data_IF_440193927561
#
_entry.id   IF_440193927561
#
_cell.length_a   1.000
_cell.length_b   1.000
_cell.length_c   1.000
_cell.angle_alpha   90.00
_cell.angle_beta   90.00
_cell.angle_gamma   90.00
#
_symmetry.space_group_name_H-M   'P 1'
#
loop_
_entity.id
_entity.type
_entity.pdbx_description
1 polymer ?
#
# COMPACT_ATOMS: atom_id res chain seq x y z
N UNK A 1 1.54 9.48 -14.92
CA UNK A 1 0.47 9.04 -13.29
C UNK A 1 0.97 7.43 -13.83
N UNK A 2 0.57 6.58 -13.38
CA UNK A 2 0.25 5.33 -12.90
C UNK A 2 -1.00 4.93 -12.71
N UNK A 3 -1.95 4.44 -13.53
CA UNK A 3 -3.27 4.55 -13.69
C UNK A 3 -3.30 3.78 -11.91
N UNK A 4 -4.39 4.34 -11.18
CA UNK A 4 -4.99 3.77 -9.81
C UNK A 4 -5.39 2.38 -9.97
N UNK A 5 -4.82 1.27 -9.07
CA UNK A 5 -5.65 0.22 -9.47
C UNK A 5 -7.25 0.23 -8.80
N UNK A 6 -8.19 0.04 -9.22
CA UNK A 6 -9.62 -0.37 -8.82
C UNK A 6 -9.51 -1.46 -7.98
N UNK A 7 -10.01 -1.81 -6.86
CA UNK A 7 -10.02 -2.64 -6.21
C UNK A 7 -11.56 -2.85 -5.79
N UNK A 8 -12.72 -4.08 -6.87
CA UNK A 8 -13.94 -4.42 -5.98
C UNK A 8 -13.60 -4.74 -4.39
N UNK A 9 -13.92 -4.39 -3.39
CA UNK A 9 -14.60 -5.05 -2.18
C UNK A 9 -15.80 -5.62 -1.98
N UNK A 10 -16.03 -6.72 -1.01
CA UNK A 10 -17.35 -7.29 -0.88
C UNK A 10 -17.97 -6.11 0.55
N UNK A 11 -18.73 -5.45 0.23
CA UNK A 11 -19.07 -4.98 1.29
C UNK A 11 -18.87 -5.65 2.97
N UNK A 12 -18.90 -5.21 4.02
CA UNK A 12 -19.02 -5.43 4.74
C UNK A 12 -20.36 -5.53 5.40
N UNK A 13 -21.09 -6.73 5.64
CA UNK A 13 -21.99 -7.13 6.62
C UNK A 13 -23.11 -7.60 5.60
N UNK A 14 -23.05 -8.95 5.17
CA UNK A 14 -24.05 -9.63 5.33
C UNK A 14 -25.17 -9.96 3.70
N UNK A 15 -25.15 -10.78 3.04
CA UNK A 15 -26.32 -11.34 2.19
C UNK A 15 -26.27 -10.58 0.60
N UNK A 16 -25.26 -11.50 -0.09
CA UNK A 16 -25.70 -11.55 -1.48
C UNK A 16 -25.63 -10.21 -2.43
N UNK A 17 -24.92 -9.57 -2.47
CA UNK A 17 -24.50 -7.74 -3.34
C UNK A 17 -23.29 -8.05 -2.75
N UNK A 18 -22.16 -8.19 -4.05
CA UNK A 18 -21.00 -7.65 -3.97
C UNK A 18 -21.70 -6.07 -4.26
N UNK A 19 -21.48 -4.91 -3.53
CA UNK A 19 -21.47 -3.71 -3.97
C UNK A 19 -20.11 -3.09 -4.64
N UNK A 20 -19.65 -3.46 -5.97
CA UNK A 20 -18.65 -3.05 -6.53
C UNK A 20 -18.32 -1.85 -5.68
N UNK A 21 -17.89 -1.20 -5.12
CA UNK A 21 -17.44 0.00 -4.60
C UNK A 21 -15.78 0.02 -5.43
N UNK A 22 -15.90 0.81 -6.15
CA UNK A 22 -14.34 1.35 -6.82
C UNK A 22 -14.16 2.67 -5.95
N UNK A 23 -12.94 2.16 -5.30
CA UNK A 23 -12.31 2.93 -4.51
C UNK A 23 -10.67 3.18 -5.49
N UNK A 24 -9.90 4.15 -5.34
CA UNK A 24 -8.94 4.55 -5.52
C UNK A 24 -7.46 4.13 -4.84
N UNK A 25 -6.89 3.33 -5.10
CA UNK A 25 -5.72 3.05 -4.13
C UNK A 25 -4.19 3.19 -5.09
N UNK A 26 -3.47 3.56 -4.12
CA UNK A 26 -2.36 3.84 -4.21
C UNK A 26 -1.38 2.92 -3.36
N UNK A 27 -0.08 2.34 -4.18
CA UNK A 27 0.61 1.56 -3.87
C UNK A 27 1.90 2.02 -3.49
N UNK A 28 2.28 1.96 -2.20
CA UNK A 28 3.85 2.40 -2.00
C UNK A 28 4.98 1.64 -1.58
N UNK A 29 6.02 1.68 -1.50
CA UNK A 29 6.53 0.78 -0.52
C UNK A 29 7.77 1.79 -0.09
N UNK A 30 7.79 1.63 1.45
CA UNK A 30 9.02 2.22 2.02
C UNK A 30 10.40 1.24 2.20
N UNK A 31 11.17 1.83 1.04
CA UNK A 31 12.72 1.45 1.55
C UNK A 31 13.05 1.59 2.29
N UNK A 32 14.61 0.53 2.77
CA UNK A 32 14.90 0.76 4.09
C UNK A 32 16.12 1.72 4.11
N UNK A 33 16.29 2.63 4.73
CA UNK A 33 16.72 3.96 4.73
C UNK A 33 17.01 4.69 6.27
N UNK A 34 17.98 5.79 6.33
CA UNK A 34 17.68 6.11 7.52
C UNK A 34 17.00 7.40 7.95
N UNK A 35 16.08 7.58 6.66
CA UNK A 35 15.53 8.93 6.65
C UNK A 35 13.74 8.71 6.79
N UNK A 36 13.50 6.88 6.32
CA UNK A 36 12.44 6.04 6.40
C UNK A 36 12.32 5.33 8.12
N UNK A 37 13.79 4.70 8.26
CA UNK A 37 13.78 3.61 9.31
C UNK A 37 15.28 4.69 9.97
N UNK A 38 14.60 5.28 10.99
CA UNK A 38 15.65 5.87 11.76
C UNK A 38 16.62 4.68 12.89
N UNK A 39 17.29 4.52 13.45
CA UNK A 39 18.20 3.55 13.99
C UNK A 39 17.20 3.60 15.25
N UNK A 40 16.83 4.18 15.97
CA UNK A 40 15.40 3.73 17.05
C UNK A 40 14.21 3.35 16.29
N UNK A 41 14.02 3.42 15.24
CA UNK A 41 12.65 2.73 14.75
C UNK A 41 12.89 0.76 14.15
N UNK A 42 14.04 0.81 14.28
CA UNK A 42 14.42 -0.85 14.50
C UNK A 42 13.82 -1.55 15.50
N UNK A 43 13.20 -0.82 16.45
CA UNK A 43 12.81 -1.61 17.88
C UNK A 43 11.52 -1.93 17.21
N UNK A 44 10.76 -2.78 17.15
CA UNK A 44 9.36 -2.65 17.37
C UNK A 44 8.16 -2.47 18.45
N UNK A 45 7.31 -1.24 17.98
CA UNK A 45 6.87 -1.21 16.92
C UNK A 45 6.99 -0.09 16.03
N UNK A 46 8.03 0.07 15.77
CA UNK A 46 8.56 1.25 15.55
C UNK A 46 7.72 1.35 13.89
N UNK A 47 9.22 -0.04 13.12
CA UNK A 47 8.49 -0.31 11.68
C UNK A 47 7.24 0.32 11.28
N UNK A 48 6.31 -0.41 12.26
CA UNK A 48 4.53 -0.10 11.78
C UNK A 48 4.53 1.33 11.70
N UNK A 49 5.04 1.96 12.04
CA UNK A 49 4.60 3.28 12.69
C UNK A 49 4.96 4.21 11.41
N UNK A 50 6.22 4.20 10.77
CA UNK A 50 6.64 4.02 9.41
C UNK A 50 5.65 4.04 8.39
N UNK A 51 5.21 2.95 8.37
CA UNK A 51 3.66 2.52 7.53
C UNK A 51 2.58 3.42 7.87
N UNK A 52 2.58 3.20 9.12
CA UNK A 52 1.14 4.16 9.07
C UNK A 52 0.84 5.31 9.19
N UNK A 53 2.47 6.53 9.49
CA UNK A 53 2.90 7.63 8.63
C UNK A 53 2.77 8.17 7.50
N UNK A 54 3.24 7.04 6.66
CA UNK A 54 3.01 7.25 5.21
C UNK A 54 1.94 6.81 4.67
N UNK A 55 0.97 5.74 4.96
CA UNK A 55 -0.48 5.85 5.16
C UNK A 55 -0.94 6.98 5.26
N UNK A 56 -1.40 7.58 6.35
CA UNK A 56 -1.84 9.00 6.39
C UNK A 56 -1.85 9.70 5.35
N UNK A 57 -0.61 10.28 4.63
CA UNK A 57 0.00 11.03 3.76
C UNK A 57 -0.57 10.87 2.61
N UNK A 58 -1.45 9.63 2.04
CA UNK A 58 -1.35 9.53 0.94
C UNK A 58 -2.26 10.40 0.38
N UNK A 59 -4.06 10.28 0.99
CA UNK A 59 -4.71 11.16 0.34
C UNK A 59 -4.39 12.31 -0.11
N UNK A 60 -3.85 13.45 1.04
CA UNK A 60 -3.41 14.53 1.30
C UNK A 60 -2.68 14.88 0.20
N UNK A 61 -1.43 13.74 -0.37
CA UNK A 61 -0.73 14.22 -1.37
C UNK A 61 -1.51 13.97 -2.90
N UNK A 62 -2.60 13.25 -3.25
CA UNK A 62 -3.25 13.20 -3.99
C UNK A 62 -4.23 14.60 -3.91
N UNK A 63 -5.07 15.63 -3.16
CA UNK A 63 -5.65 16.25 -3.21
C UNK A 63 -4.80 17.32 -3.37
N UNK A 64 -3.74 17.63 -2.70
CA UNK A 64 -2.69 18.93 -3.15
C UNK A 64 -1.87 18.52 -4.99
N UNK A 65 -1.67 17.00 -5.37
CA UNK A 65 -2.02 17.36 -6.52
C UNK A 65 -2.71 17.71 -7.96
N UNK A 66 -4.03 17.44 -7.08
CA UNK A 66 -5.09 17.74 -7.85
C UNK A 66 -5.58 18.95 -7.86
N UNK A 67 -5.42 19.67 -6.78
CA UNK A 67 -5.38 21.23 -6.83
C UNK A 67 -4.15 21.76 -7.54
N UNK A 68 -3.25 21.59 -7.66
CA UNK A 68 -2.04 21.58 -8.66
C UNK A 68 -2.73 21.88 -9.98
N UNK A 69 -2.60 20.31 -10.46
CA UNK A 69 -3.50 20.19 -11.73
C UNK A 69 -3.86 21.09 -12.00
N UNK A 70 -5.31 21.46 -11.12
CA UNK A 70 -6.47 22.67 -11.84
C UNK A 70 -5.62 23.98 -11.78
N UNK A 71 -4.60 24.28 -10.57
CA UNK A 71 -4.20 25.83 -11.33
C UNK A 71 -3.70 25.91 -12.33
N UNK A 72 -2.59 24.73 -12.86
CA UNK A 72 -2.21 24.95 -13.98
C UNK A 72 -3.16 24.51 -15.30
N UNK A 73 -4.03 23.90 -15.28
CA UNK A 73 -4.70 23.31 -16.34
C UNK A 73 -6.03 24.60 -16.54
N UNK A 74 -6.56 24.83 -15.49
CA UNK A 74 -8.41 25.04 -15.41
C UNK A 74 -7.66 26.78 -14.72
N UNK A 75 -6.65 27.21 -14.32
CA UNK A 75 -6.49 29.06 -13.83
C UNK A 75 -7.12 28.76 -12.72
N UNK A 76 -7.44 28.26 -11.55
CA UNK A 76 -8.07 28.24 -10.45
C UNK A 76 -6.73 29.04 -9.38
N UNK A 77 -7.35 30.26 -8.66
CA UNK A 77 -6.51 30.88 -8.34
C UNK A 77 -6.38 30.00 -6.64
N UNK A 78 -5.12 30.61 -6.02
CA UNK A 78 -4.72 29.96 -4.77
C UNK A 78 -5.85 30.15 -3.94
N UNK A 79 -6.42 29.12 -3.31
CA UNK A 79 -7.53 29.07 -2.11
C UNK A 79 -9.07 29.51 -2.41
N UNK A 80 -9.19 28.75 -3.85
CA UNK A 80 -10.26 29.08 -4.82
C UNK A 80 -11.46 27.59 -4.21
N UNK A 81 -12.42 27.78 -4.17
CA UNK A 81 -13.37 26.10 -4.18
C UNK A 81 -12.33 25.12 -5.40
N UNK A 82 -12.58 24.05 -4.76
CA UNK A 82 -12.00 22.98 -5.44
C UNK A 82 -12.40 22.92 -6.91
N UNK A 83 -11.06 22.60 -7.63
CA UNK A 83 -11.60 22.93 -9.02
C UNK A 83 -11.94 21.01 -9.73
N UNK A 84 -11.98 21.26 -11.18
CA UNK A 84 -12.72 20.06 -11.68
C UNK A 84 -12.36 18.78 -11.14
N UNK A 85 -10.54 18.79 -11.24
CA UNK A 85 -9.94 17.38 -11.01
C UNK A 85 -9.83 16.91 -9.39
N UNK A 86 -9.95 17.93 -8.43
CA UNK A 86 -9.84 18.03 -6.92
C UNK A 86 -11.77 17.01 -6.83
N UNK A 87 -12.80 18.05 -7.82
CA UNK A 87 -13.90 16.86 -7.73
C UNK A 87 -14.06 15.80 -7.92
N UNK A 88 -13.60 15.47 -9.00
CA UNK A 88 -13.40 14.18 -9.93
C UNK A 88 -12.50 13.08 -8.72
N UNK A 89 -11.29 13.63 -8.16
CA UNK A 89 -11.23 12.68 -7.13
C UNK A 89 -11.93 12.13 -5.62
N UNK A 90 -12.71 13.28 -5.35
CA UNK A 90 -13.80 13.52 -4.05
C UNK A 90 -15.11 12.37 -4.43
N UNK A 91 -15.30 11.65 -5.93
CA UNK A 91 -16.17 11.16 -5.90
C UNK A 91 -15.71 9.45 -5.91
N UNK A 92 -14.52 9.45 -5.64
CA UNK A 92 -13.79 8.11 -5.32
C UNK A 92 -13.44 7.85 -4.17
N UNK A 93 -14.24 8.92 -2.92
CA UNK A 93 -13.46 9.00 -1.72
C UNK A 93 -11.87 9.57 -1.07
N UNK A 94 -11.73 8.98 -0.33
CA UNK A 94 -10.00 8.63 0.66
C UNK A 94 -9.59 7.88 -0.29
N UNK A 95 -8.70 8.66 -1.33
CA UNK A 95 -7.13 7.51 -1.96
C UNK A 95 -6.59 6.43 -0.83
N UNK A 96 -7.15 5.28 -1.01
CA UNK A 96 -6.68 4.06 -0.05
C UNK A 96 -5.19 3.96 -0.01
N UNK A 97 -4.63 3.93 1.14
CA UNK A 97 -3.12 3.53 0.57
C UNK A 97 -2.81 2.19 1.04
N UNK A 98 -2.05 1.45 -0.11
CA UNK A 98 -1.61 0.43 -0.06
C UNK A 98 -0.08 0.22 0.30
N UNK A 99 0.39 0.24 1.46
CA UNK A 99 1.69 1.22 1.84
C UNK A 99 2.67 -0.38 2.55
N UNK A 100 3.89 -0.94 1.86
CA UNK A 100 4.24 -1.80 2.63
C UNK A 100 5.96 -1.48 2.85
N UNK A 101 6.33 -1.83 3.85
CA UNK A 101 8.09 -1.36 4.30
C UNK A 101 8.20 -2.79 4.86
N UNK A 102 9.76 -2.07 4.40
CA UNK A 102 10.79 -3.26 4.09
C UNK A 102 11.18 -4.26 4.73
N UNK A 103 10.19 -4.58 6.22
CA UNK A 103 10.15 -5.56 6.73
C UNK A 103 8.84 -6.56 6.71
N UNK A 104 8.42 -6.18 5.97
CA UNK A 104 6.72 -7.32 5.27
C UNK A 104 5.82 -6.18 6.46
N UNK A 105 6.26 -5.10 6.75
CA UNK A 105 4.88 -4.42 7.61
C UNK A 105 3.76 -3.78 6.92
N UNK A 106 2.57 -4.14 6.93
CA UNK A 106 1.38 -3.51 5.85
C UNK A 106 0.37 -2.00 6.71
N UNK A 107 0.10 -1.92 5.80
CA UNK A 107 -0.84 -0.70 5.99
C UNK A 107 -2.53 -1.06 6.50
N UNK A 108 -3.18 -0.86 7.43
CA UNK A 108 -4.66 -1.38 7.83
C UNK A 108 -4.65 -2.03 6.46
N UNK A 109 -5.09 -1.28 5.70
CA UNK A 109 -5.81 -1.54 3.73
C UNK A 109 -5.75 -2.27 3.32
N UNK A 110 -4.35 -2.37 3.74
CA UNK A 110 -3.58 -4.24 2.79
C UNK A 110 -4.05 -5.08 4.11
N UNK A 111 -4.13 -5.09 5.08
CA UNK A 111 -4.33 -6.21 5.99
C UNK A 111 -5.67 -6.67 5.63
N UNK A 112 -6.24 -5.23 5.55
CA UNK A 112 -8.16 -5.46 5.69
C UNK A 112 -8.48 -6.27 4.14
N UNK A 113 -7.65 -5.66 3.53
CA UNK A 113 -7.53 -6.73 1.83
C UNK A 113 -7.36 -7.48 1.99
N UNK A 114 -6.45 -8.46 2.95
CA UNK A 114 -5.70 -9.83 2.88
C UNK A 114 -6.83 -10.71 3.55
N UNK A 115 -7.48 -9.77 5.03
CA UNK A 115 -8.33 -10.62 5.46
C UNK A 115 -9.66 -10.93 4.73
N UNK A 116 -10.09 -9.83 3.53
CA UNK A 116 -10.95 -10.35 2.83
C UNK A 116 -10.52 -11.27 1.91
N UNK A 117 -9.54 -11.52 1.22
CA UNK A 117 -8.82 -12.29 -0.05
C UNK A 117 -8.83 -13.44 0.80
N UNK A 118 -8.76 -13.63 2.00
CA UNK A 118 -8.60 -15.31 3.07
C UNK A 118 -10.05 -15.45 3.09
N UNK A 119 -11.11 -14.59 3.80
CA UNK A 119 -12.11 -14.99 3.90
C UNK A 119 -13.30 -15.54 2.24
N UNK A 120 -12.61 -14.90 1.19
CA UNK A 120 -13.52 -15.36 0.04
C UNK A 120 -12.68 -16.17 -0.20
N UNK A 121 -11.48 -16.91 -0.11
CA UNK A 121 -10.73 -18.16 -0.47
C UNK A 121 -11.24 -19.00 0.42
N UNK A 122 -11.00 -18.84 1.41
CA UNK A 122 -11.91 -19.56 2.43
C UNK A 122 -13.12 -20.36 2.10
N UNK A 123 -13.89 -20.01 1.89
CA UNK A 123 -15.14 -20.16 1.47
C UNK A 123 -14.93 -20.90 -0.24
N UNK A 124 -14.31 -20.40 -0.94
CA UNK A 124 -14.60 -21.32 -2.30
C UNK A 124 -13.42 -22.27 -1.89
N UNK A 125 -12.49 -22.61 -1.32
CA UNK A 125 -11.42 -23.71 -1.21
C UNK A 125 -10.79 -24.60 0.20
N UNK A 126 -12.28 -24.56 1.13
CA UNK A 126 -11.90 -24.96 2.41
C UNK A 126 -11.93 -26.24 2.07
N UNK A 127 -12.58 -26.95 1.44
CA UNK A 127 -12.35 -28.40 1.08
C UNK A 127 -11.46 -28.77 0.51
N UNK A 128 -11.06 -28.68 -0.77
CA UNK A 128 -9.53 -28.53 -1.04
C UNK A 128 -8.36 -28.55 -0.63
N UNK A 129 -8.53 -27.50 0.68
CA UNK A 129 -7.59 -27.50 1.85
C UNK A 129 -7.70 -28.63 2.74
N UNK A 130 -8.49 -29.44 2.56
CA UNK A 130 -9.20 -30.48 3.86
C UNK A 130 -8.99 -29.93 5.39
N UNK A 131 -10.29 -28.87 5.21
CA UNK A 131 -10.53 -28.27 6.27
C UNK A 131 -11.91 -28.66 6.59
N UNK A 132 -12.28 -28.74 8.02
CA UNK A 132 -13.62 -28.82 8.25
C UNK A 132 -14.76 -27.92 8.29
N UNK A 133 -14.38 -26.89 7.99
CA UNK A 133 -15.00 -25.31 7.23
C UNK A 133 -14.80 -24.15 6.99
N UNK A 134 -15.15 -23.22 6.13
CA UNK A 134 -14.41 -21.97 6.19
C UNK A 134 -13.54 -21.19 7.20
N UNK A 135 -14.07 -21.42 8.11
CA UNK A 135 -13.62 -20.74 8.95
C UNK A 135 -11.85 -21.03 10.13
N UNK A 136 -12.29 -22.50 9.67
CA UNK A 136 -10.99 -23.34 9.87
C UNK A 136 -10.01 -22.50 8.84
N UNK A 137 -10.77 -23.12 7.55
CA UNK A 137 -9.59 -22.24 6.75
C UNK A 137 -9.01 -21.07 6.38
N UNK A 138 -9.28 -20.33 6.97
CA UNK A 138 -9.16 -18.67 6.83
C UNK A 138 -8.06 -18.41 7.31
N UNK A 139 -7.90 -18.71 8.48
CA UNK A 139 -6.59 -17.74 8.83
C UNK A 139 -5.36 -18.72 8.71
N UNK A 140 -5.67 -19.80 8.13
CA UNK A 140 -4.99 -20.30 7.50
C UNK A 140 -4.16 -19.81 5.80
N UNK A 141 -5.22 -19.26 5.42
CA UNK A 141 -4.86 -18.55 3.95
C UNK A 141 -4.46 -17.67 4.39
N UNK A 142 -4.75 -16.59 5.31
CA UNK A 142 -4.07 -15.41 6.09
C UNK A 142 -2.91 -15.34 5.80
N UNK A 143 -2.34 -16.57 7.33
CA UNK A 143 -0.92 -16.76 7.64
C UNK A 143 -0.29 -17.03 6.63
N UNK A 144 -1.07 -17.71 4.93
CA UNK A 144 0.18 -18.27 3.88
C UNK A 144 0.30 -16.77 3.12
N UNK A 145 -1.11 -15.61 2.90
CA UNK A 145 -0.68 -14.53 2.48
C UNK A 145 0.07 -13.88 2.87
N UNK A 146 0.30 -13.33 4.38
CA UNK A 146 1.07 -13.01 5.18
C UNK A 146 2.49 -13.12 5.01
N UNK A 147 3.02 -14.66 4.87
CA UNK A 147 4.10 -15.18 5.01
C UNK A 147 4.54 -15.41 3.36
N UNK A 148 3.82 -15.06 2.60
CA UNK A 148 4.43 -14.83 0.72
C UNK A 148 4.53 -13.44 0.75
N UNK A 149 4.19 -13.04 1.41
CA UNK A 149 4.88 -11.29 1.51
C UNK A 149 5.64 -10.70 1.99
N UNK A 150 5.94 -11.09 3.55
CA UNK A 150 7.19 -11.33 4.19
C UNK A 150 8.90 -12.09 3.08
N UNK A 151 8.41 -12.83 2.71
CA UNK A 151 9.15 -13.68 1.77
C UNK A 151 9.34 -12.52 0.14
N UNK A 152 8.67 -11.97 -0.16
CA UNK A 152 8.31 -11.13 -1.44
C UNK A 152 9.34 -9.81 -1.39
N UNK A 153 9.00 -9.30 0.34
CA UNK A 153 9.77 -8.25 0.62
C UNK A 153 11.44 -8.75 1.05
N UNK A 154 11.15 -9.74 1.96
CA UNK A 154 13.26 -10.08 2.18
C UNK A 154 13.43 -9.94 0.11
N UNK A 155 13.52 -10.55 -0.36
CA UNK A 155 13.64 -11.00 -2.06
C UNK A 155 14.00 -9.61 -2.32
N UNK A 156 13.17 -8.77 -2.29
CA UNK A 156 13.05 -7.42 -3.24
C UNK A 156 14.72 -6.67 -2.35
N UNK A 157 14.66 -5.99 -0.87
CA UNK A 157 15.69 -6.14 -0.27
C UNK A 157 16.77 -6.85 -0.39
N UNK A 158 17.16 -8.16 -0.77
CA UNK A 158 17.72 -8.48 -0.97
C UNK A 158 18.63 -8.50 -2.06
N UNK A 159 17.94 -8.32 -3.27
CA UNK A 159 18.26 -7.62 -4.52
C UNK A 159 18.53 -6.46 -4.88
N UNK A 160 17.98 -5.11 -3.95
CA UNK A 160 18.62 -4.01 -3.63
C UNK A 160 20.06 -4.28 -2.92
N UNK A 161 20.76 -4.99 -1.73
CA UNK A 161 21.43 -4.91 -1.32
C UNK A 161 22.33 -5.36 -2.61
N UNK A 162 22.05 -6.45 -3.22
CA UNK A 162 23.32 -7.45 -4.37
C UNK A 162 23.58 -6.23 -5.23
N UNK A 163 22.61 -5.56 -5.38
CA UNK A 163 22.40 -4.03 -6.83
C UNK A 163 23.08 -3.07 -6.37
N UNK A 164 23.94 -2.62 -4.94
CA UNK A 164 24.85 -2.20 -4.33
C UNK A 164 25.98 -2.42 -4.20
N UNK A 165 26.06 -3.44 -4.14
CA UNK A 165 27.51 -4.57 -3.51
C UNK A 165 28.78 -4.21 -4.62
N UNK A 166 28.23 -4.13 -6.11
CA UNK A 166 29.39 -3.93 -6.91
C UNK A 166 30.10 -1.73 -6.51
N UNK A 167 29.60 -1.10 -5.66
CA UNK A 167 29.68 0.05 -5.49
C UNK A 167 30.54 0.05 -4.29
N UNK A 168 30.82 -0.77 -3.63
CA UNK A 168 31.44 -0.57 -2.39
C UNK A 168 32.58 -0.81 -2.75
N UNK A 169 33.25 -1.17 -3.67
CA UNK A 169 35.06 -1.67 -4.02
C UNK A 169 35.75 0.23 -4.52
N UNK A 170 35.12 0.77 -5.20
CA UNK A 170 35.25 1.98 -5.78
C UNK A 170 35.17 3.50 -6.09
N UNK A 171 34.60 4.00 -4.84
CA UNK A 171 34.54 5.23 -4.38
C UNK A 171 33.22 5.26 -4.36
N UNK A 172 33.07 6.14 -3.69
CA UNK A 172 31.60 6.59 -2.97
C UNK A 172 30.58 6.56 -4.20
N UNK A 173 29.23 5.27 -3.52
CA UNK A 173 28.30 5.20 -4.58
C UNK A 173 27.74 6.18 -4.57
N UNK A 174 27.06 6.45 -6.54
CA UNK A 174 26.47 7.27 -6.85
C UNK A 174 25.10 7.66 -5.61
N UNK A 175 24.66 8.91 -5.40
CA UNK A 175 23.39 9.10 -4.31
C UNK A 175 22.30 8.93 -4.84
N UNK A 176 21.40 7.33 -4.54
CA UNK A 176 20.08 7.10 -5.64
C UNK A 176 19.41 8.30 -5.22
N UNK A 177 19.68 9.28 -4.91
CA UNK A 177 18.98 10.83 -4.37
C UNK A 177 19.75 11.65 -5.12
N UNK A 178 20.28 11.68 -6.17
CA UNK A 178 21.32 12.61 -7.20
C UNK A 178 19.55 12.89 -8.12
N UNK A 179 19.50 13.60 -8.05
CA UNK A 179 18.44 14.43 -8.97
C UNK A 179 19.08 14.35 -10.59
N UNK A 180 19.06 13.18 -11.42
CA UNK A 180 18.96 13.76 -13.07
C UNK A 180 18.26 14.70 -13.30
#
# INVERSE_FOLDING_TARGET
MVPGMCVALPAPGGGGAVAEVDCLAELKFIHFGPSQYPDAALRHPAPCRAVARRAERVHGEYVRKARALDQLCAGTAPGAPPGPTEVKLSHYGDVRPLVVGSFAEVSEFVDELACAAATSGALKHWRDMRCQSPEVARPLLLQRLRQSWGIAAARANGRLVLQWLPYVGDGDPPSPFSKA
#
